data_IF_501747566451
#
_entry.id   IF_501747566451
#
_cell.length_a   1.000
_cell.length_b   1.000
_cell.length_c   1.000
_cell.angle_alpha   90.00
_cell.angle_beta   90.00
_cell.angle_gamma   90.00
#
_symmetry.space_group_name_H-M   'P 1'
#
loop_
_entity.id
_entity.type
_entity.pdbx_description
1 polymer ?
#
# COMPACT_ATOMS: atom_id res chain seq x y z
N UNK A 1 -69.28 -3.43 65.71
CA UNK A 1 -68.18 -4.40 64.89
C UNK A 1 -67.60 -3.36 63.82
N UNK A 2 -66.13 -2.95 63.66
CA UNK A 2 -65.96 -2.02 62.38
C UNK A 2 -65.34 -2.61 61.64
N UNK A 3 -65.44 -2.97 59.96
CA UNK A 3 -64.93 -3.97 59.22
C UNK A 3 -64.06 -2.52 58.94
N UNK A 4 -63.03 -3.34 58.65
CA UNK A 4 -61.75 -2.29 58.27
C UNK A 4 -61.28 -2.65 56.74
N UNK A 5 -61.87 -2.26 55.38
CA UNK A 5 -61.28 -2.42 54.33
C UNK A 5 -59.80 -1.98 53.99
N UNK A 6 -58.90 -2.79 53.69
CA UNK A 6 -57.22 -2.87 53.24
C UNK A 6 -57.48 -2.12 51.74
N UNK A 7 -56.80 -1.35 51.45
CA UNK A 7 -56.93 -1.05 50.12
C UNK A 7 -55.34 -1.22 49.54
N UNK A 8 -55.42 -2.22 49.30
CA UNK A 8 -53.42 -2.46 48.59
C UNK A 8 -53.66 -1.34 47.11
N UNK A 9 -52.70 -0.40 47.48
CA UNK A 9 -51.92 0.36 46.39
C UNK A 9 -50.96 -0.27 45.41
N UNK A 10 -51.03 -0.54 43.84
CA UNK A 10 -50.45 -1.12 43.11
C UNK A 10 -49.32 -0.22 42.50
N UNK A 11 -48.36 0.00 42.94
CA UNK A 11 -47.23 0.88 42.38
C UNK A 11 -46.55 0.06 40.82
N UNK A 12 -47.15 0.68 39.42
CA UNK A 12 -46.59 0.27 38.57
C UNK A 12 -45.68 0.93 38.22
N UNK A 13 -43.98 0.56 38.20
CA UNK A 13 -42.99 0.95 37.74
C UNK A 13 -42.64 0.98 36.46
N UNK A 14 -42.58 2.37 36.02
CA UNK A 14 -42.84 1.76 34.45
C UNK A 14 -41.45 2.14 34.03
N UNK A 15 -40.78 1.13 33.68
CA UNK A 15 -39.19 0.84 33.08
C UNK A 15 -39.38 1.76 32.04
N UNK A 16 -38.68 3.03 31.79
CA UNK A 16 -38.73 3.26 30.30
C UNK A 16 -37.31 2.90 30.01
N UNK A 17 -37.24 2.05 29.21
CA UNK A 17 -35.82 1.34 28.45
C UNK A 17 -35.36 2.61 27.22
N UNK A 18 -34.51 3.62 27.69
CA UNK A 18 -34.00 4.89 27.13
C UNK A 18 -33.12 4.18 25.69
N UNK A 19 -33.60 4.01 24.82
CA UNK A 19 -32.97 3.50 23.61
C UNK A 19 -31.85 4.48 23.29
N UNK A 20 -30.75 4.11 24.18
CA UNK A 20 -29.46 5.38 23.59
C UNK A 20 -29.54 4.81 21.80
N UNK A 21 -29.63 6.08 20.84
CA UNK A 21 -29.11 6.20 19.85
C UNK A 21 -27.65 5.53 19.33
N UNK A 22 -27.11 4.33 18.97
CA UNK A 22 -25.72 3.79 18.85
C UNK A 22 -25.30 5.26 18.15
N UNK A 23 -24.75 5.83 18.49
CA UNK A 23 -23.88 6.64 17.35
C UNK A 23 -22.55 5.91 16.57
N UNK A 24 -23.09 6.04 15.25
CA UNK A 24 -22.60 5.57 14.27
C UNK A 24 -21.17 6.18 13.78
N UNK A 25 -20.06 5.25 14.81
CA UNK A 25 -18.89 5.61 15.09
C UNK A 25 -18.67 5.99 13.52
N UNK A 26 -18.32 7.35 13.46
CA UNK A 26 -17.66 7.94 12.04
C UNK A 26 -16.43 7.79 11.85
N UNK A 27 -16.20 6.35 10.94
CA UNK A 27 -14.76 5.85 10.80
C UNK A 27 -14.65 6.80 9.67
N UNK A 28 -13.16 7.09 9.81
CA UNK A 28 -12.22 8.18 9.22
C UNK A 28 -11.88 7.58 7.93
N UNK A 29 -12.63 7.89 7.00
CA UNK A 29 -12.23 7.04 5.15
C UNK A 29 -11.07 7.88 5.15
N UNK A 30 -10.26 7.35 4.54
CA UNK A 30 -9.25 7.65 3.48
C UNK A 30 -9.18 7.48 2.08
N UNK A 31 -8.83 8.40 1.46
CA UNK A 31 -8.93 8.49 0.06
C UNK A 31 -7.74 8.45 -0.55
N UNK A 32 -7.38 7.01 -1.27
CA UNK A 32 -6.68 6.69 -1.70
C UNK A 32 -6.09 6.11 -2.92
N UNK A 33 -5.43 7.02 -4.57
CA UNK A 33 -4.84 6.74 -5.48
C UNK A 33 -3.87 6.19 -5.54
N UNK A 34 -4.03 4.96 -6.43
CA UNK A 34 -2.85 4.50 -7.23
C UNK A 34 -2.76 4.54 -8.28
N UNK A 35 -1.65 4.98 -8.64
CA UNK A 35 -1.32 5.32 -10.00
C UNK A 35 -0.14 4.03 -10.00
N UNK A 36 0.21 3.63 -11.30
CA UNK A 36 1.22 2.05 -11.22
C UNK A 36 0.54 1.59 -12.89
N UNK A 37 1.20 0.27 -12.70
CA UNK A 37 0.71 -0.82 -14.01
C UNK A 37 0.61 -2.51 -13.40
N UNK A 38 0.77 -3.10 -13.83
CA UNK A 38 0.33 -4.87 -13.37
C UNK A 38 0.62 -5.15 -12.21
N UNK A 39 1.90 -4.45 -11.77
CA UNK A 39 2.60 -4.90 -10.66
C UNK A 39 1.29 -4.42 -9.57
N UNK A 40 0.26 -3.63 -9.60
CA UNK A 40 0.03 -3.06 -8.71
C UNK A 40 -1.52 -3.43 -9.27
N UNK A 41 -2.46 -3.95 -10.18
CA UNK A 41 -3.40 -4.03 -10.33
C UNK A 41 -3.87 -5.96 -10.25
N UNK A 42 -2.52 -6.41 -10.34
CA UNK A 42 -2.38 -7.98 -10.31
C UNK A 42 -2.88 -8.58 -9.01
N UNK A 43 -4.06 -9.40 -8.49
CA UNK A 43 -4.65 -9.83 -7.54
C UNK A 43 -5.50 -8.91 -7.13
N UNK A 44 -6.13 -7.62 -7.53
CA UNK A 44 -6.70 -6.72 -7.00
C UNK A 44 -5.83 -6.38 -5.78
N UNK A 45 -4.68 -5.83 -6.05
CA UNK A 45 -3.68 -5.62 -4.77
C UNK A 45 -4.39 -4.35 -3.75
N UNK A 46 -4.52 -3.19 -4.65
CA UNK A 46 -5.18 -2.37 -4.08
C UNK A 46 -6.69 -2.59 -3.25
N UNK A 47 -7.55 -3.38 -3.68
CA UNK A 47 -8.66 -3.49 -2.68
C UNK A 47 -8.14 -4.63 -1.75
N UNK A 48 -7.21 -5.14 -1.75
CA UNK A 48 -6.37 -6.08 -0.63
C UNK A 48 -6.05 -4.63 0.59
N UNK A 49 -5.84 -3.78 0.17
CA UNK A 49 -5.31 -2.93 1.22
C UNK A 49 -6.15 -2.76 1.65
N UNK A 50 -7.43 -2.05 1.26
CA UNK A 50 -8.49 -1.27 1.44
C UNK A 50 -8.91 -2.70 2.46
N UNK A 51 -9.10 -4.01 2.72
CA UNK A 51 -9.96 -4.97 3.02
C UNK A 51 -8.52 -5.06 4.01
N UNK A 52 -7.44 -5.40 4.03
CA UNK A 52 -6.73 -5.14 5.33
C UNK A 52 -6.90 -3.70 6.41
N UNK A 53 -7.16 -2.69 5.71
CA UNK A 53 -7.58 -1.71 6.69
C UNK A 53 -8.88 -1.82 7.39
N UNK A 54 -9.66 -2.31 6.65
CA UNK A 54 -11.05 -2.22 7.26
C UNK A 54 -11.33 -3.99 8.30
N UNK A 55 -10.79 -4.44 8.29
CA UNK A 55 -10.80 -5.91 9.25
C UNK A 55 -9.75 -6.02 10.13
N UNK A 56 -9.18 -4.77 10.72
CA UNK A 56 -7.72 -4.69 11.48
C UNK A 56 -8.61 -4.31 13.07
N UNK A 57 -9.07 -4.98 13.37
CA UNK A 57 -10.04 -4.92 14.58
C UNK A 57 -9.25 -3.68 15.77
N UNK A 58 -7.55 -3.22 15.96
CA UNK A 58 -7.13 -2.25 16.65
C UNK A 58 -7.47 -0.97 15.96
N UNK A 59 -7.21 -0.67 14.69
CA UNK A 59 -7.46 0.37 13.89
C UNK A 59 -8.37 0.16 12.76
N UNK A 60 -9.65 -0.13 12.98
CA UNK A 60 -10.43 -0.16 11.63
C UNK A 60 -10.51 1.27 10.93
N UNK A 61 -10.64 1.22 9.66
CA UNK A 61 -10.07 2.33 8.60
C UNK A 61 -10.52 1.62 7.27
N UNK A 62 -11.76 2.94 6.64
CA UNK A 62 -12.01 2.82 5.64
C UNK A 62 -11.28 3.55 4.82
N UNK A 63 -11.13 2.61 3.43
CA UNK A 63 -10.03 3.20 2.40
C UNK A 63 -10.72 2.97 1.29
N UNK A 64 -10.94 4.50 0.85
CA UNK A 64 -11.69 4.56 -0.54
C UNK A 64 -10.79 4.59 -1.24
N UNK A 65 -10.42 3.80 -2.81
CA UNK A 65 -9.43 3.53 -3.44
C UNK A 65 -9.78 3.94 -4.97
N UNK A 66 -8.84 4.54 -5.53
CA UNK A 66 -8.86 4.62 -7.13
C UNK A 66 -7.72 3.98 -7.47
N UNK A 67 -7.99 3.58 -8.85
CA UNK A 67 -7.06 2.95 -9.16
C UNK A 67 -6.54 3.46 -10.82
N UNK A 68 -4.99 4.03 -11.28
CA UNK A 68 -4.88 4.22 -12.63
C UNK A 68 -3.62 3.39 -12.98
N UNK A 69 -4.22 2.11 -13.27
CA UNK A 69 -2.77 0.89 -13.45
C UNK A 69 -2.96 0.28 -14.86
N UNK A 70 -2.85 1.10 -16.13
CA UNK A 70 -2.62 0.77 -17.18
C UNK A 70 -1.41 -0.53 -17.18
N UNK A 71 -1.28 -1.50 -17.88
CA UNK A 71 -0.66 -2.30 -17.69
C UNK A 71 0.82 -2.21 -18.70
N UNK A 72 1.92 -2.52 -18.12
CA UNK A 72 3.07 -2.26 -18.69
C UNK A 72 3.39 0.08 -18.41
N UNK A 73 2.40 0.21 -17.87
CA UNK A 73 2.97 1.80 -17.73
C UNK A 73 3.64 2.45 -16.97
N UNK A 74 4.56 3.42 -17.25
CA UNK A 74 5.58 4.23 -16.54
C UNK A 74 5.05 5.53 -16.09
N UNK A 75 5.81 6.50 -15.07
CA UNK A 75 5.70 7.51 -15.29
C UNK A 75 5.53 8.57 -16.22
N UNK A 76 6.47 7.84 -17.28
CA UNK A 76 6.56 9.32 -18.66
C UNK A 76 5.02 8.69 -19.23
N UNK A 77 4.92 7.32 -19.39
CA UNK A 77 3.12 7.21 -19.60
C UNK A 77 2.15 7.84 -19.00
N UNK A 78 2.11 7.98 -18.10
CA UNK A 78 1.17 8.28 -17.12
C UNK A 78 0.92 10.17 -17.55
N UNK A 79 2.13 10.70 -17.45
CA UNK A 79 2.06 11.92 -17.79
C UNK A 79 1.56 12.23 -18.89
N UNK A 80 1.18 11.49 -19.94
CA UNK A 80 0.22 11.98 -21.13
C UNK A 80 -0.79 11.22 -21.50
N UNK A 81 -1.54 10.59 -20.31
CA UNK A 81 -2.66 10.12 -20.35
C UNK A 81 -3.44 10.93 -19.61
N UNK A 82 -4.28 12.28 -20.47
CA UNK A 82 -4.79 13.18 -20.16
C UNK A 82 -6.57 12.57 -18.91
N UNK A 83 -7.05 11.67 -19.52
CA UNK A 83 -7.90 11.18 -18.13
C UNK A 83 -7.21 10.73 -16.66
N UNK A 84 -6.35 10.28 -16.55
CA UNK A 84 -5.42 10.15 -15.47
C UNK A 84 -4.97 11.37 -14.69
N UNK A 85 -4.88 12.03 -15.72
CA UNK A 85 -4.35 14.09 -15.07
C UNK A 85 -5.71 14.40 -14.46
N UNK A 86 -6.83 14.16 -15.41
CA UNK A 86 -7.95 14.72 -14.74
C UNK A 86 -8.36 13.86 -13.53
N UNK A 87 -8.28 12.86 -13.20
CA UNK A 87 -8.47 12.23 -12.00
C UNK A 87 -7.67 12.65 -10.70
N UNK A 88 -6.26 13.00 -11.04
CA UNK A 88 -5.42 13.47 -10.04
C UNK A 88 -5.94 15.52 -9.74
N UNK A 89 -6.57 16.17 -10.67
CA UNK A 89 -6.84 17.13 -10.32
C UNK A 89 -8.17 17.21 -9.54
N UNK A 90 -9.03 16.17 -9.98
CA UNK A 90 -10.13 16.11 -8.97
C UNK A 90 -9.63 16.53 -8.03
N UNK A 91 -8.67 16.10 -6.98
CA UNK A 91 -8.29 16.34 -5.68
C UNK A 91 -9.67 15.25 -4.62
N UNK A 92 -8.95 15.85 -3.38
CA UNK A 92 -9.52 15.53 -2.30
C UNK A 92 -8.80 13.18 -1.93
N UNK A 93 -7.15 13.56 -2.39
CA UNK A 93 -6.64 11.88 -1.54
C UNK A 93 -5.82 12.52 -0.73
N UNK A 94 -5.57 11.96 -0.28
CA UNK A 94 -5.41 11.68 1.18
C UNK A 94 -3.30 10.87 0.98
N UNK A 95 -3.73 9.84 0.07
CA UNK A 95 -2.55 9.31 -0.16
C UNK A 95 -2.69 9.51 -1.53
N UNK A 96 -1.21 9.14 -2.45
CA UNK A 96 -1.18 9.01 -4.00
C UNK A 96 0.09 7.93 -3.67
N UNK A 97 -0.60 6.72 -3.99
CA UNK A 97 0.59 5.66 -4.33
C UNK A 97 1.45 5.72 -5.19
N UNK A 98 2.58 5.62 -5.46
CA UNK A 98 2.95 5.61 -7.09
C UNK A 98 3.97 4.58 -7.55
N UNK A 99 3.78 3.94 -8.63
CA UNK A 99 4.72 2.97 -8.95
C UNK A 99 5.30 2.86 -10.31
N UNK A 100 6.55 2.94 -10.89
CA UNK A 100 7.44 2.81 -12.10
C UNK A 100 7.09 1.39 -12.47
N UNK A 101 6.86 1.37 -13.71
CA UNK A 101 7.58 0.12 -14.63
C UNK A 101 8.81 -0.19 -14.04
N UNK A 102 8.28 -2.11 -14.24
CA UNK A 102 9.23 -2.75 -13.14
C UNK A 102 10.43 -2.75 -12.77
N UNK A 103 11.34 -2.39 -14.61
CA UNK A 103 12.54 -2.24 -14.78
C UNK A 103 13.28 -1.27 -14.77
N UNK A 104 12.64 0.05 -15.11
CA UNK A 104 12.99 1.46 -15.19
C UNK A 104 14.01 1.66 -13.93
N UNK A 105 13.48 1.50 -12.80
CA UNK A 105 13.87 2.09 -12.18
C UNK A 105 15.89 1.04 -12.05
N UNK A 106 15.65 0.38 -12.47
CA UNK A 106 16.79 -0.55 -12.09
C UNK A 106 17.79 -0.51 -13.68
N UNK A 107 17.50 0.36 -14.39
CA UNK A 107 18.71 0.68 -15.57
C UNK A 107 19.62 1.48 -14.95
N UNK A 108 20.97 1.55 -15.76
CA UNK A 108 21.87 2.62 -15.35
C UNK A 108 21.63 3.89 -14.85
N UNK A 109 22.32 4.45 -13.67
CA UNK A 109 21.80 5.73 -13.03
C UNK A 109 21.80 6.64 -13.66
N UNK A 110 22.59 6.96 -14.52
CA UNK A 110 22.56 7.83 -15.51
C UNK A 110 21.12 8.06 -16.15
N UNK A 111 20.55 7.01 -16.68
CA UNK A 111 19.39 6.87 -17.34
C UNK A 111 17.93 6.80 -16.51
N UNK A 112 18.41 6.12 -15.35
CA UNK A 112 17.15 6.62 -14.17
C UNK A 112 17.33 7.62 -13.77
N UNK A 113 17.94 8.63 -13.21
CA UNK A 113 17.76 10.11 -13.06
C UNK A 113 17.29 10.37 -14.32
N UNK A 114 18.05 10.21 -15.17
CA UNK A 114 17.38 11.27 -16.69
C UNK A 114 15.32 10.89 -16.82
N UNK A 115 15.24 10.18 -16.71
CA UNK A 115 13.92 10.06 -17.12
C UNK A 115 13.23 9.44 -16.05
N UNK A 116 13.59 8.38 -15.15
CA UNK A 116 12.96 8.20 -13.98
C UNK A 116 12.66 8.85 -13.03
N UNK A 117 13.32 9.16 -12.42
CA UNK A 117 13.40 10.71 -11.03
C UNK A 117 12.81 11.65 -11.95
N UNK A 118 13.42 12.49 -13.25
CA UNK A 118 12.14 13.42 -13.54
C UNK A 118 10.79 13.36 -13.78
N UNK A 119 10.70 12.06 -13.89
CA UNK A 119 9.12 11.91 -14.46
C UNK A 119 8.26 11.36 -13.27
N UNK A 120 8.72 10.90 -12.54
CA UNK A 120 8.37 10.61 -11.00
C UNK A 120 7.95 12.36 -10.11
N UNK A 121 9.35 13.62 -9.99
CA UNK A 121 9.39 14.77 -9.68
C UNK A 121 7.60 15.25 -10.50
N UNK A 122 7.58 15.01 -11.89
CA UNK A 122 7.03 16.07 -12.57
C UNK A 122 5.66 15.61 -12.28
N UNK A 123 5.18 13.88 -11.91
CA UNK A 123 4.13 13.22 -11.43
C UNK A 123 3.38 14.15 -10.23
N UNK A 124 4.81 14.28 -8.96
CA UNK A 124 4.42 14.57 -7.65
C UNK A 124 4.28 15.51 -7.71
N UNK A 125 4.60 16.99 -8.79
CA UNK A 125 4.25 18.12 -8.74
C UNK A 125 2.68 18.11 -9.30
N UNK A 126 2.74 17.51 -10.02
CA UNK A 126 0.98 17.70 -10.67
C UNK A 126 -0.03 17.33 -9.10
N UNK A 127 0.50 15.96 -8.32
CA UNK A 127 -0.34 15.55 -7.30
C UNK A 127 -0.31 16.93 -6.59
N UNK A 128 1.03 17.19 -5.88
CA UNK A 128 0.83 18.32 -4.93
C UNK A 128 0.15 19.93 -5.19
N UNK A 129 0.44 20.06 -6.43
CA UNK A 129 -0.54 21.09 -7.31
C UNK A 129 -1.94 21.08 -6.80
N UNK A 130 -2.44 20.43 -7.11
CA UNK A 130 -3.68 20.17 -7.06
C UNK A 130 -4.31 19.12 -4.93
N UNK A 131 -3.30 18.56 -4.74
CA UNK A 131 -4.14 18.11 -3.80
C UNK A 131 -2.62 18.41 -2.53
N UNK A 132 -2.53 19.65 -2.29
CA UNK A 132 -1.38 20.06 -1.67
C UNK A 132 -0.77 19.03 0.04
N UNK A 133 -2.06 18.67 0.40
CA UNK A 133 -1.95 17.83 1.82
C UNK A 133 -2.08 16.53 1.88
N UNK A 134 -2.00 15.84 0.19
CA UNK A 134 -1.89 14.30 -0.07
C UNK A 134 -0.40 14.29 0.19
N UNK A 135 0.09 12.71 0.94
CA UNK A 135 1.09 12.36 1.08
C UNK A 135 1.68 11.55 -0.05
N UNK A 136 2.56 11.56 -0.95
CA UNK A 136 2.65 10.46 -2.13
C UNK A 136 3.80 9.94 -1.24
N UNK A 137 3.64 8.21 -1.86
CA UNK A 137 4.09 7.13 -1.19
C UNK A 137 5.06 6.53 -2.68
N UNK A 138 5.54 6.49 -2.47
CA UNK A 138 6.79 5.72 -3.50
C UNK A 138 6.77 3.76 -3.24
N UNK A 139 5.88 3.35 -4.44
CA UNK A 139 5.72 1.76 -3.78
C UNK A 139 6.86 0.89 -4.33
N UNK A 140 8.12 0.86 -3.87
CA UNK A 140 9.43 -0.03 -3.74
C UNK A 140 8.81 -1.44 -4.53
N UNK A 141 9.15 -1.16 -5.55
CA UNK A 141 8.89 -2.82 -6.43
C UNK A 141 9.67 -3.80 -6.10
N UNK A 142 10.26 -4.74 -6.91
CA UNK A 142 10.98 -5.90 -6.47
C UNK A 142 11.74 -6.33 -8.14
N UNK A 143 12.80 -7.07 -7.74
CA UNK A 143 13.85 -7.41 -9.00
C UNK A 143 13.00 -9.17 -9.35
N UNK A 144 13.03 -8.85 -10.79
CA UNK A 144 12.43 -10.45 -11.76
C UNK A 144 13.51 -11.71 -10.83
N UNK A 145 12.47 -12.51 -10.83
CA UNK A 145 13.33 -13.89 -9.73
C UNK A 145 14.80 -13.95 -10.18
N UNK A 146 14.64 -14.14 -11.80
CA UNK A 146 15.88 -14.49 -12.26
C UNK A 146 17.00 -12.83 -12.74
N UNK A 147 16.70 -11.82 -11.99
CA UNK A 147 17.12 -10.44 -12.68
C UNK A 147 16.65 -10.21 -13.87
N UNK A 148 17.38 -9.25 -14.60
CA UNK A 148 16.86 -8.75 -15.76
C UNK A 148 17.34 -9.42 -17.02
N UNK A 149 16.48 -10.23 -17.51
CA UNK A 149 16.59 -11.37 -18.77
C UNK A 149 17.23 -10.86 -19.87
N UNK A 150 17.04 -9.76 -20.55
CA UNK A 150 17.44 -9.42 -21.35
C UNK A 150 18.04 -8.03 -21.58
N UNK A 151 19.73 -8.30 -21.26
CA UNK A 151 20.76 -6.98 -21.10
C UNK A 151 20.93 -6.80 -22.28
N UNK A 152 20.92 -5.62 -22.50
CA UNK A 152 21.70 -4.73 -24.25
C UNK A 152 22.69 -4.72 -24.30
N UNK A 153 23.91 -4.88 -24.82
CA UNK A 153 24.86 -4.14 -25.11
C UNK A 153 24.92 -2.72 -24.84
N UNK A 154 24.22 -1.90 -25.12
CA UNK A 154 24.37 -0.53 -24.51
C UNK A 154 23.95 -0.38 -22.98
N UNK A 155 23.22 -1.02 -22.44
CA UNK A 155 22.97 -0.90 -20.77
C UNK A 155 23.03 -2.44 -20.19
N UNK A 156 24.63 -2.61 -19.76
CA UNK A 156 25.03 -3.46 -18.22
C UNK A 156 24.07 -3.75 -17.88
N UNK A 157 22.54 -4.73 -18.01
CA UNK A 157 21.75 -5.07 -16.66
C UNK A 157 21.80 -5.72 -15.87
N UNK A 158 21.34 -5.68 -14.40
CA UNK A 158 21.77 -6.98 -13.42
C UNK A 158 21.42 -8.16 -13.89
N UNK A 159 21.92 -9.26 -14.26
CA UNK A 159 21.23 -10.50 -14.32
C UNK A 159 21.20 -11.27 -13.72
N UNK A 160 20.77 -10.94 -12.02
CA UNK A 160 20.92 -11.67 -10.86
C UNK A 160 19.26 -10.97 -10.12
N UNK A 161 18.88 -11.39 -9.72
CA UNK A 161 17.86 -10.96 -8.87
C UNK A 161 18.33 -9.64 -7.66
N UNK A 162 19.86 -10.01 -7.13
CA UNK A 162 20.27 -9.22 -6.08
C UNK A 162 20.65 -7.66 -6.62
N UNK A 163 21.35 -7.85 -7.44
CA UNK A 163 21.75 -6.43 -8.25
C UNK A 163 20.64 -6.18 -8.68
N UNK A 164 19.32 -6.59 -9.44
CA UNK A 164 18.65 -5.62 -9.66
C UNK A 164 17.40 -4.88 -8.35
N UNK A 165 17.68 -5.78 -7.62
CA UNK A 165 16.62 -5.40 -6.47
C UNK A 165 17.86 -4.56 -5.79
N UNK A 166 19.12 -4.38 -5.13
CA UNK A 166 20.04 -3.40 -5.02
C UNK A 166 19.59 -2.19 -5.85
N UNK A 167 19.56 -2.40 -6.87
CA UNK A 167 19.12 -0.56 -8.28
C UNK A 167 17.85 -0.64 -7.58
N UNK A 168 17.06 -1.37 -7.99
CA UNK A 168 15.82 -0.82 -7.53
C UNK A 168 15.54 0.19 -6.02
N UNK A 169 16.20 -0.72 -4.92
CA UNK A 169 16.32 -0.44 -3.68
C UNK A 169 16.97 1.59 -3.85
N UNK A 170 17.36 1.45 -4.05
CA UNK A 170 18.60 2.81 -4.23
C UNK A 170 17.66 3.90 -5.20
N UNK A 171 17.45 3.39 -6.51
CA UNK A 171 16.56 4.17 -6.60
C UNK A 171 15.01 5.11 -6.24
N UNK A 172 14.48 3.67 -5.61
CA UNK A 172 13.22 4.41 -4.84
C UNK A 172 13.44 5.03 -3.35
N UNK A 173 14.45 5.09 -3.28
CA UNK A 173 14.67 5.46 -1.40
C UNK A 173 15.14 7.49 -1.99
N UNK A 174 15.78 7.04 -3.24
CA UNK A 174 16.43 8.57 -3.91
C UNK A 174 15.14 9.30 -4.45
N UNK A 175 13.78 8.70 -5.26
CA UNK A 175 12.65 8.89 -5.42
C UNK A 175 12.06 9.68 -4.69
N UNK A 176 11.97 9.28 -3.08
CA UNK A 176 11.21 9.36 -2.01
C UNK A 176 12.37 10.93 -1.84
N UNK A 177 13.55 10.40 -1.59
CA UNK A 177 13.92 11.90 -0.76
C UNK A 177 13.87 13.21 -1.68
N UNK A 178 13.90 12.90 -3.08
CA UNK A 178 14.06 14.01 -3.69
C UNK A 178 12.80 15.05 -3.56
N UNK A 179 11.90 13.89 -4.03
CA UNK A 179 10.15 14.86 -3.54
C UNK A 179 9.64 14.82 -2.25
N UNK A 180 10.81 14.55 -1.14
CA UNK A 180 9.93 14.74 0.48
C UNK A 180 8.22 13.53 0.25
N UNK A 181 9.00 12.76 -0.60
CA UNK A 181 7.57 11.42 -0.50
C UNK A 181 8.09 10.56 0.37
N UNK A 182 7.48 9.63 1.15
CA UNK A 182 7.54 8.39 1.54
C UNK A 182 7.86 7.29 0.65
N UNK A 183 8.42 6.10 1.31
CA UNK A 183 8.57 5.01 0.36
C UNK A 183 7.94 3.75 1.34
N UNK A 184 7.41 3.09 0.55
CA UNK A 184 6.70 2.04 0.82
C UNK A 184 7.67 0.73 0.38
N UNK A 185 8.55 -0.09 1.63
CA UNK A 185 9.67 -0.74 0.78
C UNK A 185 9.34 -2.28 0.40
N UNK A 186 8.27 -2.45 -0.52
CA UNK A 186 7.91 -3.88 -1.04
C UNK A 186 9.09 -4.23 -1.11
N UNK A 187 9.88 -3.90 -2.07
CA UNK A 187 11.42 -4.67 -2.34
C UNK A 187 12.00 -5.19 -1.27
N UNK A 188 12.00 -4.59 -0.32
CA UNK A 188 12.58 -5.20 0.90
C UNK A 188 12.48 -6.50 1.31
N UNK A 189 10.83 -6.07 1.90
CA UNK A 189 10.21 -7.17 2.17
C UNK A 189 9.95 -8.53 1.59
N UNK A 190 9.97 -8.07 0.07
CA UNK A 190 10.21 -9.44 -0.99
C UNK A 190 11.32 -9.89 -0.84
N UNK A 191 12.71 -9.28 -0.76
CA UNK A 191 14.26 -9.68 -0.57
C UNK A 191 13.76 -10.48 0.55
N UNK A 192 13.06 -9.69 1.71
CA UNK A 192 13.92 -11.12 3.21
C UNK A 192 12.58 -11.94 2.82
N UNK A 193 11.56 -12.37 2.39
CA UNK A 193 10.39 -13.57 1.99
C UNK A 193 11.17 -13.93 1.62
N UNK A 194 11.83 -13.85 -0.24
CA UNK A 194 12.45 -14.85 -0.68
C UNK A 194 13.81 -15.82 0.20
N UNK A 195 14.33 -14.76 1.00
CA UNK A 195 15.79 -15.66 1.91
C UNK A 195 15.55 -16.26 3.42
N UNK A 196 14.08 -15.92 3.72
CA UNK A 196 13.76 -16.53 5.06
C UNK A 196 12.63 -17.82 4.46
N UNK A 197 11.84 -17.44 3.68
CA UNK A 197 10.69 -18.74 3.06
C UNK A 197 10.92 -18.83 1.69
N UNK A 198 11.76 -19.40 1.07
CA UNK A 198 12.07 -19.17 -0.34
C UNK A 198 11.52 -20.21 -1.23
N UNK A 199 10.98 -21.26 -0.65
CA UNK A 199 9.99 -22.07 -1.14
C UNK A 199 8.22 -21.09 -1.11
N UNK A 200 8.10 -20.20 -0.62
CA UNK A 200 6.83 -19.77 -0.91
C UNK A 200 6.62 -18.93 -2.72
N UNK A 201 5.74 -19.53 -3.14
CA UNK A 201 5.53 -18.94 -4.74
C UNK A 201 5.20 -16.97 -4.46
N UNK A 202 6.08 -16.60 -4.32
CA UNK A 202 5.37 -15.15 -4.46
C UNK A 202 5.56 -14.55 -5.66
N UNK A 203 5.74 -15.11 -6.70
CA UNK A 203 6.06 -14.82 -7.81
C UNK A 203 4.62 -15.86 -8.97
N UNK A 204 4.48 -14.81 -9.68
CA UNK A 204 3.78 -15.76 -10.95
C UNK A 204 4.74 -16.82 -12.30
N UNK A 205 4.33 -17.65 -13.02
CA UNK A 205 5.18 -18.63 -13.85
C UNK A 205 5.86 -17.52 -14.51
N UNK A 206 5.98 -16.37 -15.12
CA UNK A 206 6.49 -15.82 -15.68
C UNK A 206 7.77 -14.62 -14.66
N UNK A 207 8.04 -15.04 -13.58
CA UNK A 207 9.10 -15.08 -12.75
C UNK A 207 9.30 -13.46 -12.22
N UNK A 208 7.92 -12.56 -12.99
CA UNK A 208 8.48 -11.11 -12.54
C UNK A 208 7.13 -10.57 -11.94
N UNK A 209 5.82 -11.18 -12.22
CA UNK A 209 4.41 -10.86 -11.73
C UNK A 209 4.32 -11.33 -10.11
N UNK A 210 3.19 -10.55 -9.40
CA UNK A 210 3.04 -11.12 -8.47
C UNK A 210 2.36 -12.47 -8.03
N UNK A 211 2.35 -13.24 -7.48
CA UNK A 211 1.26 -14.14 -7.16
C UNK A 211 0.02 -13.44 -6.34
N UNK A 212 -0.47 -14.53 -5.88
CA UNK A 212 -1.74 -14.11 -5.01
C UNK A 212 -1.05 -13.66 -3.71
N UNK A 213 -0.23 -14.61 -3.14
CA UNK A 213 0.57 -14.33 -1.82
C UNK A 213 1.38 -13.15 -2.12
N UNK A 214 2.01 -12.96 -3.11
CA UNK A 214 3.21 -11.50 -3.38
C UNK A 214 1.94 -10.64 -3.81
N UNK A 215 0.84 -10.51 -4.27
CA UNK A 215 -0.02 -9.24 -3.93
C UNK A 215 -0.08 -8.83 -2.86
N UNK A 216 -0.60 -9.77 -1.46
CA UNK A 216 -0.78 -9.66 -0.56
C UNK A 216 0.24 -9.15 0.49
N UNK A 217 1.60 -9.71 0.09
CA UNK A 217 2.60 -9.30 0.52
C UNK A 217 2.90 -7.74 0.73
N UNK A 218 2.39 -7.22 -0.53
CA UNK A 218 2.90 -5.87 -1.29
C UNK A 218 1.78 -4.92 -0.63
N UNK A 219 0.62 -5.61 -0.56
CA UNK A 219 -0.75 -4.57 0.23
C UNK A 219 -0.65 -4.53 1.29
N UNK A 220 -0.31 -5.12 2.54
CA UNK A 220 0.59 -4.96 3.44
C UNK A 220 1.34 -4.47 3.67
N UNK A 221 2.61 -4.10 3.52
CA UNK A 221 3.77 -3.31 3.28
C UNK A 221 3.10 -2.16 3.05
N UNK A 222 2.47 -1.80 1.91
CA UNK A 222 1.50 -0.24 1.72
C UNK A 222 0.85 -0.02 2.96
N UNK A 223 0.03 -0.78 3.30
CA UNK A 223 -0.96 -0.32 4.66
C UNK A 223 -0.18 -0.45 5.96
N UNK A 224 1.03 -1.05 5.86
CA UNK A 224 2.06 -0.91 7.37
C UNK A 224 2.75 0.88 6.99
N UNK A 225 2.58 1.24 5.42
CA UNK A 225 3.20 2.53 5.46
C UNK A 225 2.28 3.55 5.85
N UNK A 226 0.98 2.92 5.52
CA UNK A 226 0.03 4.33 5.63
C UNK A 226 -0.37 4.42 7.56
N UNK A 227 -0.65 3.17 7.71
CA UNK A 227 -0.65 3.13 9.36
C UNK A 227 0.29 3.90 10.27
N UNK A 228 1.49 3.50 10.23
CA UNK A 228 2.60 3.17 11.00
C UNK A 228 2.37 3.57 12.61
N UNK A 229 1.67 1.55 12.63
CA UNK A 229 1.55 1.25 13.86
C UNK A 229 1.56 -0.33 13.57
N UNK A 230 1.91 -0.65 15.12
CA UNK A 230 1.85 -2.20 14.83
C UNK A 230 -0.05 -2.70 14.73
N UNK A 231 -0.03 -3.78 13.54
CA UNK A 231 -1.60 -3.91 13.49
C UNK A 231 -1.63 -5.37 13.75
N UNK A 232 -2.57 -6.47 13.82
CA UNK A 232 -3.03 -7.29 12.92
C UNK A 232 -4.40 -7.16 12.34
N UNK A 233 -4.62 -7.69 11.23
CA UNK A 233 -5.70 -7.92 10.39
C UNK A 233 -6.76 -9.63 10.12
N UNK A 234 -7.90 -9.24 10.29
CA UNK A 234 -8.70 -10.50 10.23
C UNK A 234 -8.36 -11.23 8.82
N UNK A 235 -7.99 -9.93 7.48
CA UNK A 235 -7.92 -10.55 6.67
C UNK A 235 -6.99 -11.11 5.93
N UNK A 236 -7.05 -12.10 5.58
CA UNK A 236 -5.93 -13.59 5.11
C UNK A 236 -5.89 -13.80 3.84
N UNK A 237 -7.21 -13.61 2.71
CA UNK A 237 -7.05 -13.73 1.23
C UNK A 237 -6.84 -15.00 0.67
N UNK A 238 -7.78 -15.54 1.59
CA UNK A 238 -7.43 -17.41 1.15
C UNK A 238 -5.78 -17.76 1.20
N UNK A 239 -4.91 -16.72 1.95
CA UNK A 239 -3.77 -17.68 2.18
C UNK A 239 -3.90 -18.36 3.76
N UNK A 240 -2.74 -19.18 3.86
CA UNK A 240 -2.59 -20.19 4.90
C UNK A 240 -2.73 -18.97 6.08
N UNK A 241 -2.97 -19.44 7.46
CA UNK A 241 -3.33 -18.18 8.60
C UNK A 241 -2.00 -17.94 9.16
N UNK A 242 -1.29 -18.86 9.48
CA UNK A 242 0.69 -18.84 9.67
C UNK A 242 1.26 -18.06 8.95
N UNK A 243 0.84 -18.40 7.63
CA UNK A 243 1.91 -17.32 6.32
C UNK A 243 1.26 -16.37 6.70
N UNK A 244 -0.40 -16.03 6.41
CA UNK A 244 -0.68 -14.71 6.53
C UNK A 244 -0.40 -13.63 7.44
N UNK A 245 -0.05 -14.62 8.97
CA UNK A 245 0.25 -14.19 10.17
C UNK A 245 1.99 -12.78 9.64
N UNK A 246 2.72 -14.15 9.21
CA UNK A 246 3.81 -14.00 9.19
C UNK A 246 4.38 -12.84 8.04
N UNK A 247 3.47 -13.09 7.15
CA UNK A 247 3.49 -11.62 6.02
C UNK A 247 3.48 -10.63 6.75
N UNK A 248 2.23 -10.03 7.67
CA UNK A 248 1.77 -8.69 8.18
C UNK A 248 2.83 -8.58 9.32
N UNK A 249 3.44 -9.65 9.96
CA UNK A 249 4.53 -8.94 10.89
C UNK A 249 6.08 -8.83 10.43
N UNK A 250 6.21 -9.47 9.26
CA UNK A 250 7.39 -8.82 8.32
C UNK A 250 7.20 -7.92 7.84
N UNK A 251 6.30 -7.77 6.89
CA UNK A 251 5.83 -6.01 6.70
C UNK A 251 5.92 -4.63 7.37
N UNK A 252 4.89 -4.86 9.13
CA UNK A 252 5.00 -4.15 9.78
C UNK A 252 6.28 -3.82 10.78
N UNK A 253 7.38 -4.73 10.72
CA UNK A 253 8.79 -4.76 11.31
C UNK A 253 9.76 -3.84 10.65
N UNK A 254 9.50 -4.60 8.71
CA UNK A 254 10.63 -3.72 8.28
C UNK A 254 10.00 -2.45 8.08
N UNK A 255 8.72 -1.84 7.97
CA UNK A 255 8.59 -0.46 7.57
C UNK A 255 8.87 0.54 8.79
N UNK A 256 8.21 -0.42 10.16
CA UNK A 256 8.46 0.58 11.97
C UNK A 256 10.00 0.52 11.82
N UNK A 257 10.72 -0.37 11.88
CA UNK A 257 12.25 -0.14 11.85
C UNK A 257 12.51 0.53 10.61
N UNK A 258 12.17 1.25 10.18
CA UNK A 258 13.32 2.07 8.38
C UNK A 258 12.36 3.17 8.77
N UNK A 259 11.97 3.86 9.76
CA UNK A 259 10.41 4.80 9.42
C UNK A 259 11.83 6.00 8.48
N UNK A 260 13.38 6.27 9.28
CA UNK A 260 13.90 7.60 8.79
C UNK A 260 14.68 7.54 7.57
N UNK A 261 14.74 5.62 7.04
CA UNK A 261 14.81 4.93 6.16
C UNK A 261 14.10 5.60 4.79
N UNK A 262 13.17 5.24 5.15
CA UNK A 262 11.90 5.58 4.14
C UNK A 262 11.62 6.67 4.37
N UNK A 263 11.93 7.86 4.61
CA UNK A 263 11.98 9.45 4.97
C UNK A 263 10.15 9.69 5.35
N UNK A 264 9.57 8.51 6.41
CA UNK A 264 8.58 9.09 7.09
C UNK A 264 8.77 9.97 8.04
N UNK A 265 9.65 9.52 9.16
CA UNK A 265 9.74 10.26 9.93
C UNK A 265 11.20 11.66 9.58
N UNK A 266 11.58 12.35 9.97
CA UNK A 266 13.16 13.32 9.67
C UNK A 266 13.57 13.19 10.82
#
# INVERSE_FOLDING_TARGET
MKTIVSRAMAIIVALCAFIVPSAKEKTDSLHVLFIGNSYTFFNDMYVTVSRIAAENPAHRLAIAYKNLTPGGCSFARHLTLNDEIDVIKKGGWDYVVMQEQSSAPSLPSEIVAKNTYRNAHLLDSIVHKYNPKAQVIFYMTWGHKFGTQNPTEDYPLPDTYEGMQMRLINSYLEMAYQNNAWCAPVGMVWQQMRRERPYVPIYNADASHPSAIGSYLAANVIYATILQKPYTSNYIADIDPELAEYIQQLAQNTVLNNLRLLNIVK
#
